data_IF_432037464552
#
_entry.id   IF_432037464552
#
_cell.length_a   1.000
_cell.length_b   1.000
_cell.length_c   1.000
_cell.angle_alpha   90.00
_cell.angle_beta   90.00
_cell.angle_gamma   90.00
#
_symmetry.space_group_name_H-M   'P 1'
#
loop_
_entity.id
_entity.type
_entity.pdbx_description
1 polymer ?
#
# COMPACT_ATOMS: atom_id res chain seq x y z
N UNK A 1 63.99 -54.50 -3.54
CA UNK A 1 62.59 -54.68 -2.78
C UNK A 1 62.89 -53.74 -1.54
N UNK A 2 61.80 -52.05 -1.39
CA UNK A 2 60.47 -52.42 -1.68
C UNK A 2 60.64 -51.09 -1.76
N UNK A 3 59.34 -50.20 -2.90
CA UNK A 3 59.17 -48.75 -3.46
C UNK A 3 57.92 -48.49 -2.48
N UNK A 4 58.25 -48.02 -0.92
CA UNK A 4 56.91 -47.23 -0.76
C UNK A 4 56.49 -45.84 -0.90
N UNK A 5 56.13 -45.62 -2.27
CA UNK A 5 55.56 -43.99 -2.44
C UNK A 5 54.66 -43.62 -1.53
N UNK A 6 55.26 -42.28 -1.49
CA UNK A 6 54.13 -41.39 -0.61
C UNK A 6 53.52 -40.80 -1.03
N UNK A 7 51.67 -40.75 -0.63
CA UNK A 7 50.88 -39.66 -1.82
C UNK A 7 51.13 -38.34 -1.39
N UNK A 8 50.45 -37.60 -2.59
CA UNK A 8 50.83 -36.53 -3.25
C UNK A 8 49.46 -36.08 -2.06
N UNK A 9 49.30 -34.70 -1.51
CA UNK A 9 48.38 -34.27 -0.59
C UNK A 9 47.91 -33.05 -1.62
N UNK A 10 46.93 -33.17 -2.67
CA UNK A 10 45.84 -32.06 -3.19
C UNK A 10 45.36 -31.48 -1.98
N UNK A 11 45.52 -29.91 -1.93
CA UNK A 11 44.99 -29.06 -1.24
C UNK A 11 43.24 -29.56 -1.72
N UNK A 12 42.48 -29.64 -1.62
CA UNK A 12 40.79 -28.70 -2.00
C UNK A 12 41.31 -27.54 -1.47
N UNK A 13 40.43 -26.62 -2.50
CA UNK A 13 39.91 -25.36 -1.97
C UNK A 13 38.65 -25.33 -1.40
N UNK A 14 38.74 -24.18 0.13
CA UNK A 14 37.46 -24.22 1.06
C UNK A 14 36.72 -23.56 -0.13
N UNK A 15 35.54 -24.29 -0.36
CA UNK A 15 33.98 -23.57 -0.80
C UNK A 15 34.23 -22.43 -0.05
N UNK A 16 34.15 -21.42 -0.43
CA UNK A 16 33.76 -20.07 -0.07
C UNK A 16 32.13 -20.42 0.19
N UNK A 17 32.01 -20.55 1.49
CA UNK A 17 30.42 -20.50 1.66
C UNK A 17 30.14 -18.82 2.00
N UNK A 18 29.37 -18.16 0.76
CA UNK A 18 29.08 -16.95 0.69
C UNK A 18 27.67 -17.03 1.29
N UNK A 19 27.85 -17.04 3.02
CA UNK A 19 26.83 -16.36 3.69
C UNK A 19 26.47 -15.59 3.11
N UNK A 20 25.63 -14.72 2.44
CA UNK A 20 24.43 -13.94 2.31
C UNK A 20 24.03 -14.32 3.30
N UNK A 21 23.84 -13.04 4.54
CA UNK A 21 23.63 -12.98 5.78
C UNK A 21 22.04 -12.48 5.40
N UNK A 22 21.38 -13.57 5.27
CA UNK A 22 19.62 -13.33 5.11
C UNK A 22 19.46 -12.28 6.00
N UNK A 23 18.69 -10.83 4.82
CA UNK A 23 17.87 -9.65 5.20
C UNK A 23 16.84 -10.48 6.12
N UNK A 24 16.82 -11.20 7.15
CA UNK A 24 15.78 -11.81 8.31
C UNK A 24 14.46 -10.10 8.22
N UNK A 25 13.47 -10.04 6.11
CA UNK A 25 12.65 -9.74 6.08
C UNK A 25 11.75 -9.78 7.07
N UNK A 26 11.46 -9.04 7.94
CA UNK A 26 11.04 -8.76 9.14
C UNK A 26 9.08 -9.09 8.39
N UNK A 27 8.50 -9.88 8.93
CA UNK A 27 7.06 -10.26 8.42
C UNK A 27 6.50 -9.67 9.05
N UNK A 28 5.71 -8.49 8.97
CA UNK A 28 4.12 -7.79 9.15
C UNK A 28 3.35 -8.69 9.18
N UNK A 29 2.62 -9.29 10.70
CA UNK A 29 0.89 -10.00 9.59
C UNK A 29 0.05 -8.83 10.40
N UNK A 30 -0.78 -8.85 9.14
CA UNK A 30 -1.78 -7.49 9.33
C UNK A 30 -3.34 -8.28 9.34
N UNK A 31 -3.94 -8.17 10.63
CA UNK A 31 -5.35 -8.90 10.72
C UNK A 31 -6.39 -8.08 10.81
N UNK A 32 -7.16 -8.54 9.47
CA UNK A 32 -8.28 -7.48 9.09
C UNK A 32 -9.70 -8.69 9.20
N UNK A 33 -10.05 -9.50 9.94
CA UNK A 33 -11.24 -10.67 9.63
C UNK A 33 -12.09 -10.11 10.22
N UNK A 34 -12.09 -9.58 11.54
CA UNK A 34 -13.24 -8.96 12.07
C UNK A 34 -13.90 -7.43 12.11
N UNK A 35 -13.22 -6.99 10.63
CA UNK A 35 -13.19 -5.44 10.35
C UNK A 35 -14.40 -5.23 9.04
N UNK A 36 -15.50 -4.34 9.25
CA UNK A 36 -15.86 -4.20 8.03
C UNK A 36 -15.19 -4.09 6.97
N UNK A 37 -15.83 -4.19 5.16
CA UNK A 37 -14.51 -4.18 3.66
C UNK A 37 -14.19 -2.63 3.79
N UNK A 38 -14.55 -1.46 4.47
CA UNK A 38 -14.44 -0.60 4.31
C UNK A 38 -12.67 -0.21 5.13
N UNK A 39 -13.68 -0.63 6.71
CA UNK A 39 -12.03 -0.51 7.41
C UNK A 39 -11.12 -1.00 7.20
N UNK A 40 -11.47 -2.55 6.88
CA UNK A 40 -10.11 -3.82 6.57
C UNK A 40 -9.09 -2.76 5.13
N UNK A 41 -10.06 -2.31 4.48
CA UNK A 41 -9.26 -1.64 3.32
C UNK A 41 -8.91 -0.25 3.85
N UNK A 42 -9.22 0.22 4.20
CA UNK A 42 -8.44 1.95 5.32
C UNK A 42 -7.46 1.16 6.01
N UNK A 43 -7.19 0.96 6.50
CA UNK A 43 -6.84 0.28 7.51
C UNK A 43 -5.27 -0.72 6.92
N UNK A 44 -5.81 -1.80 5.75
CA UNK A 44 -4.46 -1.79 4.90
C UNK A 44 -3.51 -0.82 4.43
N UNK A 45 -4.22 -0.30 3.70
CA UNK A 45 -3.65 1.20 2.79
C UNK A 45 -2.48 2.02 4.21
N UNK A 46 -3.22 1.87 5.26
CA UNK A 46 -2.45 2.91 6.65
C UNK A 46 -1.03 1.74 6.84
N UNK A 47 -1.72 0.93 7.06
CA UNK A 47 -0.38 -0.26 7.65
C UNK A 47 0.69 -0.63 5.99
N UNK A 48 0.39 -0.96 5.40
CA UNK A 48 0.98 -0.85 3.92
C UNK A 48 2.09 0.41 4.04
N UNK A 49 1.48 1.84 4.08
CA UNK A 49 2.33 2.90 3.59
C UNK A 49 3.24 3.12 5.02
N UNK A 50 2.87 2.38 6.28
CA UNK A 50 3.84 2.93 7.67
C UNK A 50 4.78 1.79 7.03
N UNK A 51 4.68 0.24 6.60
CA UNK A 51 5.62 -0.55 6.38
C UNK A 51 7.00 -0.32 5.04
N UNK A 52 6.21 0.19 3.94
CA UNK A 52 6.56 0.83 2.76
C UNK A 52 7.73 1.91 3.49
N UNK A 53 7.50 2.90 4.10
CA UNK A 53 8.68 3.69 4.74
C UNK A 53 9.54 3.21 5.49
N UNK A 54 9.34 1.94 6.21
CA UNK A 54 10.23 1.58 7.22
C UNK A 54 11.43 0.56 6.42
N UNK A 55 10.94 0.14 5.10
CA UNK A 55 11.45 -0.69 4.32
C UNK A 55 11.89 -1.95 4.85
N UNK A 56 10.60 -2.41 5.23
CA UNK A 56 10.59 -3.75 5.77
C UNK A 56 10.19 -4.82 5.24
N UNK A 57 9.77 -6.16 5.43
CA UNK A 57 9.62 -7.20 4.66
C UNK A 57 8.32 -7.53 4.01
N UNK A 58 7.65 -8.80 3.61
CA UNK A 58 6.51 -8.34 3.12
C UNK A 58 5.75 -8.64 4.33
N UNK A 59 4.22 -8.43 3.97
CA UNK A 59 3.10 -8.34 4.61
C UNK A 59 2.31 -9.63 4.25
N UNK A 60 1.90 -10.52 5.77
CA UNK A 60 0.81 -11.18 5.90
C UNK A 60 -0.52 -10.92 6.00
N UNK A 61 -1.47 -10.46 5.31
CA UNK A 61 -2.73 -10.11 5.12
C UNK A 61 -3.68 -11.14 5.49
N UNK A 62 -3.96 -11.48 6.33
CA UNK A 62 -5.54 -12.47 7.25
C UNK A 62 -6.51 -11.30 6.88
N UNK A 63 -7.21 -11.92 5.91
CA UNK A 63 -8.73 -11.28 5.67
C UNK A 63 -9.62 -12.62 5.60
N UNK A 64 -9.31 -13.77 6.73
CA UNK A 64 -10.40 -14.65 6.50
C UNK A 64 -10.54 -15.24 5.31
N UNK A 65 -11.59 -16.36 5.72
CA UNK A 65 -12.16 -16.88 4.53
C UNK A 65 -13.37 -16.85 4.40
N UNK A 66 -14.07 -15.69 5.23
CA UNK A 66 -15.59 -15.32 4.61
C UNK A 66 -16.58 -16.21 5.63
N UNK A 67 -17.89 -15.65 5.80
CA UNK A 67 -18.75 -16.10 6.75
C UNK A 67 -19.19 -17.74 5.58
N UNK A 68 -18.61 -17.78 4.49
CA UNK A 68 -18.86 -18.67 3.26
C UNK A 68 -17.81 -19.69 3.27
N UNK A 69 -16.70 -19.78 3.71
CA UNK A 69 -15.70 -20.43 3.59
C UNK A 69 -14.69 -19.64 1.73
N UNK A 70 -15.43 -19.11 0.98
CA UNK A 70 -15.07 -18.91 -0.42
C UNK A 70 -14.09 -17.37 -0.55
N UNK A 71 -14.15 -16.68 0.65
CA UNK A 71 -13.21 -15.55 0.91
C UNK A 71 -14.33 -14.40 0.79
N UNK A 72 -14.61 -13.96 2.07
CA UNK A 72 -15.54 -12.84 2.36
C UNK A 72 -15.41 -11.42 1.24
N UNK A 73 -16.38 -10.47 1.01
CA UNK A 73 -15.99 -9.11 1.10
C UNK A 73 -14.68 -8.58 1.10
N UNK A 74 -13.79 -8.26 2.04
CA UNK A 74 -12.22 -8.14 2.27
C UNK A 74 -12.12 -9.09 1.14
N UNK A 75 -11.61 -10.29 1.14
CA UNK A 75 -10.70 -10.64 0.27
C UNK A 75 -10.66 -10.36 -0.85
N UNK A 76 -12.20 -10.58 -1.36
CA UNK A 76 -12.34 -9.42 -3.02
C UNK A 76 -12.01 -8.68 -3.10
N UNK A 77 -12.32 -7.09 -1.93
CA UNK A 77 -11.75 -6.08 -2.45
C UNK A 77 -10.33 -5.70 -2.34
N UNK A 78 -9.84 -6.65 -1.15
CA UNK A 78 -8.02 -6.49 -1.09
C UNK A 78 -7.44 -6.82 -2.50
N UNK A 79 -7.89 -7.69 -2.79
CA UNK A 79 -7.24 -8.71 -3.89
C UNK A 79 -7.44 -7.82 -5.11
N UNK A 80 -9.27 -6.97 -5.20
CA UNK A 80 -9.05 -6.13 -6.32
C UNK A 80 -7.97 -5.13 -6.31
N UNK A 81 -8.02 -4.17 -4.96
CA UNK A 81 -6.99 -3.21 -4.86
C UNK A 81 -5.58 -3.79 -5.36
N UNK A 82 -4.98 -4.63 -4.95
CA UNK A 82 -3.64 -4.99 -5.17
C UNK A 82 -3.56 -4.97 -6.67
N UNK A 83 -4.39 -5.97 -6.86
CA UNK A 83 -4.11 -6.06 -8.57
C UNK A 83 -4.77 -4.36 -9.39
N UNK A 84 -5.16 -3.64 -8.80
CA UNK A 84 -4.97 -2.15 -9.36
C UNK A 84 -3.59 -1.53 -9.62
N UNK A 85 -3.02 -1.72 -8.59
CA UNK A 85 -1.85 -1.17 -7.63
C UNK A 85 -0.37 -1.78 -8.16
N UNK A 86 -0.66 -3.13 -9.41
CA UNK A 86 0.57 -3.83 -9.85
C UNK A 86 2.00 -2.86 -9.67
N UNK A 87 1.87 -2.14 -10.11
CA UNK A 87 2.86 -0.72 -9.94
C UNK A 87 3.78 -0.42 -8.66
N UNK A 88 3.37 -0.45 -7.61
CA UNK A 88 2.98 -0.41 -6.13
C UNK A 88 3.43 -1.08 -5.22
N UNK A 89 3.10 -2.58 -5.91
CA UNK A 89 3.43 -3.94 -5.07
C UNK A 89 3.03 -4.76 -5.97
N UNK A 90 3.77 -6.20 -5.31
CA UNK A 90 3.42 -7.46 -5.93
C UNK A 90 2.64 -8.29 -4.65
N UNK A 91 1.76 -9.39 -4.99
CA UNK A 91 1.05 -10.32 -3.97
C UNK A 91 1.03 -11.53 -4.28
N UNK A 92 1.25 -12.84 -3.61
CA UNK A 92 0.81 -14.63 -3.58
C UNK A 92 -0.37 -14.72 -2.70
N UNK A 93 -1.50 -15.02 -3.93
CA UNK A 93 -2.34 -15.69 -2.60
C UNK A 93 -2.36 -16.45 -2.06
N UNK A 94 -2.76 -16.60 -0.93
CA UNK A 94 -2.66 -17.80 -0.21
C UNK A 94 -3.13 -20.02 -0.72
N UNK A 95 -3.98 -19.48 -1.09
CA UNK A 95 -4.12 -20.66 -1.84
C UNK A 95 -3.01 -21.42 -3.21
N UNK A 96 -2.09 -20.14 -3.49
CA UNK A 96 -1.09 -20.32 -4.77
C UNK A 96 0.66 -20.90 -3.32
N UNK A 97 0.21 -20.59 -2.48
CA UNK A 97 1.56 -20.43 -1.18
C UNK A 97 1.16 -21.86 -0.49
N UNK A 98 -0.01 -22.20 0.02
CA UNK A 98 0.38 -23.00 1.45
C UNK A 98 -1.44 -23.75 1.18
N UNK A 99 -2.08 -23.29 0.20
CA UNK A 99 -3.61 -23.88 0.07
C UNK A 99 -4.52 -23.33 0.79
N UNK A 100 -4.11 -21.92 1.49
CA UNK A 100 -4.75 -20.85 2.65
C UNK A 100 -5.50 -19.92 1.88
N UNK A 101 -7.01 -20.36 1.60
CA UNK A 101 -7.97 -18.95 0.99
C UNK A 101 -8.07 -17.84 1.82
N UNK A 102 -7.54 -17.88 3.38
CA UNK A 102 -7.67 -17.05 4.35
C UNK A 102 -6.65 -16.18 4.29
N UNK A 103 -5.69 -16.03 3.70
CA UNK A 103 -4.75 -15.05 3.52
C UNK A 103 -4.10 -14.89 2.49
N UNK A 104 -3.70 -13.70 2.07
CA UNK A 104 -2.34 -13.14 1.24
C UNK A 104 -1.13 -12.46 1.38
N UNK A 105 -0.63 -13.18 0.61
CA UNK A 105 0.78 -12.25 0.81
C UNK A 105 1.20 -11.28 0.04
N UNK A 106 1.53 -9.79 0.77
CA UNK A 106 1.83 -8.92 -0.29
C UNK A 106 3.39 -8.46 0.05
N UNK A 107 3.95 -7.81 -0.75
CA UNK A 107 5.16 -7.31 -1.07
C UNK A 107 5.72 -6.40 -1.77
N UNK A 108 5.93 -5.00 -0.97
CA UNK A 108 5.21 -4.03 -1.00
C UNK A 108 6.73 -2.87 -1.95
N UNK A 109 6.02 -2.15 -2.72
CA UNK A 109 7.42 -1.56 -3.45
C UNK A 109 7.86 -0.17 -3.50
N UNK A 110 6.15 0.14 -3.57
CA UNK A 110 5.72 1.99 -3.33
C UNK A 110 4.90 2.59 -2.46
N UNK A 111 4.25 3.67 -2.25
CA UNK A 111 2.94 3.39 -0.93
C UNK A 111 1.75 3.71 -2.05
N UNK A 112 0.84 3.31 -1.21
CA UNK A 112 -0.41 3.14 -2.03
C UNK A 112 -0.91 4.71 -1.98
N UNK A 113 -2.30 4.99 -2.97
CA UNK A 113 -2.42 6.27 -2.50
C UNK A 113 -3.75 5.79 -1.58
N UNK A 114 -3.92 7.11 -0.63
CA UNK A 114 -5.02 7.32 0.57
C UNK A 114 -5.96 7.88 0.14
N UNK A 115 -6.97 7.27 0.27
CA UNK A 115 -8.36 8.71 0.28
C UNK A 115 -8.18 9.69 0.47
N UNK A 116 -6.94 10.14 1.37
CA UNK A 116 -6.65 11.86 1.12
C UNK A 116 -6.45 12.30 0.08
N UNK A 117 -5.31 11.18 -1.07
CA UNK A 117 -5.01 11.69 -2.17
C UNK A 117 -5.92 11.40 -3.29
N UNK A 118 -6.87 10.06 -3.16
CA UNK A 118 -8.03 10.33 -4.04
C UNK A 118 -9.03 11.72 -3.85
N UNK A 119 -9.08 12.09 -2.62
CA UNK A 119 -10.29 13.25 -2.30
C UNK A 119 -9.09 14.66 -3.12
N UNK A 120 -7.94 14.79 -2.57
CA UNK A 120 -7.38 15.56 -3.20
C UNK A 120 -7.27 16.20 -4.40
N UNK A 121 -7.34 14.59 -5.42
CA UNK A 121 -6.68 14.10 -6.91
C UNK A 121 -8.30 14.69 -7.33
N UNK A 122 -9.31 14.56 -6.51
CA UNK A 122 -10.94 14.67 -7.32
C UNK A 122 -11.12 15.30 -7.01
N UNK A 123 -10.89 16.71 -6.19
CA UNK A 123 -10.49 18.55 -5.81
C UNK A 123 -10.00 18.83 -6.57
N UNK A 124 -8.54 19.05 -7.23
CA UNK A 124 -7.86 19.90 -8.23
C UNK A 124 -8.61 19.24 -9.90
N UNK A 125 -9.18 18.06 -10.14
CA UNK A 125 -9.93 17.68 -11.19
C UNK A 125 -11.42 18.83 -10.78
N UNK A 126 -11.75 18.58 -10.33
CA UNK A 126 -13.26 19.42 -9.75
C UNK A 126 -13.04 21.00 -10.28
N UNK A 127 -11.94 21.31 -9.68
CA UNK A 127 -11.55 22.99 -9.51
C UNK A 127 -10.71 23.02 -10.80
N UNK A 128 -10.74 22.64 -12.05
CA UNK A 128 -10.13 22.44 -13.57
C UNK A 128 -11.16 23.57 -13.83
N UNK A 129 -12.05 24.43 -13.16
CA UNK A 129 -13.08 25.31 -13.59
C UNK A 129 -12.76 26.21 -12.01
N UNK A 130 -12.79 27.64 -11.81
CA UNK A 130 -13.06 27.95 -10.79
C UNK A 130 -14.00 27.96 -9.77
N UNK A 131 -14.31 27.01 -8.69
CA UNK A 131 -15.26 26.82 -7.82
C UNK A 131 -15.11 27.65 -6.78
N UNK A 132 -16.49 27.80 -6.14
CA UNK A 132 -16.41 28.44 -4.37
C UNK A 132 -16.43 27.09 -3.57
N UNK A 133 -15.84 27.58 -1.95
CA UNK A 133 -15.79 26.47 -1.32
C UNK A 133 -17.11 25.79 -1.04
N UNK A 134 -18.07 26.53 -0.98
CA UNK A 134 -19.76 25.88 -0.62
C UNK A 134 -19.67 24.73 -1.84
N UNK A 135 -19.46 25.19 -3.25
CA UNK A 135 -19.35 23.86 -4.15
C UNK A 135 -18.76 22.86 -4.41
N UNK A 136 -17.48 23.06 -3.96
CA UNK A 136 -16.65 22.40 -3.16
C UNK A 136 -17.01 20.80 -2.21
N UNK A 137 -17.23 21.88 -1.16
CA UNK A 137 -17.81 21.32 0.12
C UNK A 137 -19.17 20.38 0.27
N UNK A 138 -20.14 21.19 -1.15
CA UNK A 138 -21.13 20.30 -1.33
C UNK A 138 -21.09 18.84 -2.31
N UNK A 139 -19.89 19.51 -3.47
CA UNK A 139 -19.82 18.02 -4.24
C UNK A 139 -19.08 17.19 -3.60
N UNK A 140 -18.07 16.78 -2.59
CA UNK A 140 -17.37 16.12 -1.37
C UNK A 140 -17.72 15.65 -0.15
N UNK A 141 -19.24 16.25 0.30
CA UNK A 141 -19.88 15.90 1.61
C UNK A 141 -19.65 14.71 2.19
N UNK A 142 -19.55 13.81 1.40
CA UNK A 142 -19.37 12.28 1.71
C UNK A 142 -18.06 12.07 2.56
N UNK A 143 -16.79 12.67 2.04
CA UNK A 143 -15.46 12.54 2.87
C UNK A 143 -15.83 13.58 4.56
N UNK A 144 -17.15 13.95 4.91
CA UNK A 144 -17.09 15.43 5.43
C UNK A 144 -16.13 16.54 6.16
N UNK A 145 -16.55 17.31 6.09
CA UNK A 145 -15.89 18.88 5.74
C UNK A 145 -14.35 18.72 6.66
N UNK A 146 -14.03 18.07 8.15
CA UNK A 146 -12.69 17.86 8.23
C UNK A 146 -11.68 17.73 7.15
N UNK A 147 -11.88 16.71 6.47
CA UNK A 147 -11.20 16.27 5.50
C UNK A 147 -11.31 17.02 3.95
N UNK A 148 -12.27 17.25 4.25
CA UNK A 148 -12.39 18.28 2.60
C UNK A 148 -11.30 19.76 3.09
N UNK A 149 -11.42 20.04 4.21
CA UNK A 149 -10.51 21.38 4.97
C UNK A 149 -9.45 21.20 5.00
N UNK A 150 -8.74 20.18 5.92
CA UNK A 150 -7.68 19.42 5.59
C UNK A 150 -6.74 19.32 3.92
N UNK A 151 -7.63 19.05 2.75
CA UNK A 151 -7.08 18.83 1.37
C UNK A 151 -7.12 20.06 1.00
N UNK A 152 -7.99 21.02 1.16
CA UNK A 152 -8.15 22.64 0.43
C UNK A 152 -6.83 23.03 1.42
N UNK A 153 -5.99 22.86 2.28
CA UNK A 153 -5.11 23.62 2.88
C UNK A 153 -4.00 22.83 2.79
N UNK A 154 -4.02 21.34 2.09
CA UNK A 154 -3.19 21.24 1.62
C UNK A 154 -2.53 21.47 0.26
N UNK A 155 -3.74 21.50 -0.75
CA UNK A 155 -3.87 21.70 -2.18
C UNK A 155 -3.07 23.36 -1.90
N UNK A 156 -3.94 23.90 -1.02
CA UNK A 156 -3.15 25.88 -1.79
C UNK A 156 -1.84 25.83 -0.97
N UNK A 157 -1.46 25.03 0.43
CA UNK A 157 -0.30 25.41 0.42
C UNK A 157 0.60 24.89 -0.45
N UNK A 158 0.21 23.80 -1.06
CA UNK A 158 1.02 23.43 -2.17
C UNK A 158 1.59 23.62 -3.44
N UNK A 159 0.45 24.87 -3.99
CA UNK A 159 0.38 25.99 -4.93
C UNK A 159 -0.71 24.76 -6.05
N UNK A 160 -0.87 23.99 -5.74
CA UNK A 160 -2.12 22.85 -6.56
C UNK A 160 -3.30 23.45 -6.77
N UNK A 161 -4.00 24.42 -6.30
CA UNK A 161 -5.23 24.82 -5.73
C UNK A 161 -4.43 26.28 -5.99
N UNK A 162 -5.04 27.65 -6.92
CA UNK A 162 -4.74 29.25 -5.87
C UNK A 162 -6.28 29.45 -5.74
N UNK A 163 -6.36 30.53 -5.36
CA UNK A 163 -7.38 31.32 -4.61
C UNK A 163 -7.30 32.78 -5.24
N UNK A 164 -8.41 33.33 -5.53
CA UNK A 164 -8.70 34.34 -5.89
C UNK A 164 -10.17 34.71 -4.90
N UNK A 165 -9.70 36.25 -5.33
CA UNK A 165 -11.58 36.99 -4.71
C UNK A 165 -12.08 37.74 -5.97
N UNK A 166 -13.18 37.24 -5.57
CA UNK A 166 -14.31 37.66 -7.15
C UNK A 166 -15.32 38.19 -6.79
N UNK A 167 -15.36 39.54 -5.77
CA UNK A 167 -16.68 40.05 -5.59
C UNK A 167 -16.39 39.81 -3.94
N UNK A 168 -17.74 39.22 -3.69
CA UNK A 168 -17.93 38.97 -1.88
C UNK A 168 -17.42 37.61 -1.97
N UNK A 169 -17.06 36.61 -2.60
CA UNK A 169 -16.10 35.27 -3.10
C UNK A 169 -15.37 35.22 -3.22
N UNK A 170 -14.93 34.09 -2.50
CA UNK A 170 -13.63 33.14 -2.57
C UNK A 170 -13.66 31.99 -3.75
N UNK A 171 -13.09 32.49 -4.89
CA UNK A 171 -12.95 31.25 -5.46
C UNK A 171 -11.57 30.10 -6.00
N UNK A 172 -11.51 29.07 -5.89
CA UNK A 172 -10.38 28.07 -6.31
C UNK A 172 -10.57 27.45 -7.77
N UNK A 173 -9.50 27.69 -7.86
CA UNK A 173 -8.93 26.90 -8.90
C UNK A 173 -7.75 26.32 -9.22
N UNK A 174 -7.91 24.94 -10.01
CA UNK A 174 -6.31 24.44 -10.09
C UNK A 174 -5.21 25.12 -10.73
N UNK A 175 -4.13 25.14 -10.53
CA UNK A 175 -3.31 25.70 -11.32
C UNK A 175 -2.74 25.32 -12.51
#
# INVERSE_FOLDING_TARGET
MDRRARPHYTRRPAARQHGVHGVCLSKLTLDLHHQTADEALRNFVAAYNQHVQRRSGYIDVVHGYGSSGTGGVIKRRLRALLAAHAGQLSFVRGEDLDHNPGHTEVHPRKPLPTAADDLATAIIDYCSTARTLEKITGRFRRHGMPAIQAAMRTLTASGRLRSAQRGAHKLFSST
#
